data_IF_090075668070
#
_entry.id   IF_090075668070
#
_cell.length_a   1.000
_cell.length_b   1.000
_cell.length_c   1.000
_cell.angle_alpha   90.00
_cell.angle_beta   90.00
_cell.angle_gamma   90.00
#
_symmetry.space_group_name_H-M   'P 1'
#
loop_
_entity.id
_entity.type
_entity.pdbx_description
1 polymer ?
#
# COMPACT_ATOMS: atom_id res chain seq x y z
N UNK A 1 0.59 28.37 10.37
CA UNK A 1 1.60 27.77 9.15
C UNK A 1 1.51 26.03 9.49
N UNK A 2 0.40 25.28 8.71
CA UNK A 2 0.80 23.69 9.37
C UNK A 2 1.40 22.49 8.15
N UNK A 3 2.30 22.18 8.72
CA UNK A 3 3.30 21.82 7.66
C UNK A 3 4.56 21.48 8.80
N UNK A 4 4.27 20.15 9.33
CA UNK A 4 5.43 18.99 10.04
C UNK A 4 4.93 18.58 11.13
N UNK A 5 3.68 17.23 11.27
CA UNK A 5 3.76 16.49 12.21
C UNK A 5 4.83 15.50 12.36
N UNK A 6 5.58 15.78 12.94
CA UNK A 6 6.73 14.58 12.96
C UNK A 6 6.32 14.00 14.22
N UNK A 7 5.87 12.74 14.78
CA UNK A 7 6.44 11.88 15.41
C UNK A 7 6.21 10.21 15.40
N UNK A 8 7.30 9.75 15.53
CA UNK A 8 8.12 8.38 15.36
C UNK A 8 7.52 7.45 15.54
N UNK A 9 7.48 6.17 15.10
CA UNK A 9 7.19 4.59 15.84
C UNK A 9 5.46 4.44 15.75
N UNK A 10 5.12 4.40 14.68
CA UNK A 10 3.72 4.05 14.46
C UNK A 10 4.03 4.18 12.94
N UNK A 11 3.49 2.83 12.16
CA UNK A 11 3.05 2.88 10.86
C UNK A 11 2.08 3.31 10.23
N UNK A 12 2.37 4.69 9.96
CA UNK A 12 1.40 5.35 9.60
C UNK A 12 0.76 5.47 8.15
N UNK A 13 -0.17 4.32 7.74
CA UNK A 13 -0.51 3.59 7.26
C UNK A 13 -1.21 4.48 6.17
N UNK A 14 -1.52 5.96 6.31
CA UNK A 14 -2.11 6.98 5.47
C UNK A 14 -1.06 8.03 4.85
N UNK A 15 0.02 7.86 5.74
CA UNK A 15 1.11 8.78 5.10
C UNK A 15 2.12 7.60 4.33
N UNK A 16 2.45 6.78 4.25
CA UNK A 16 2.17 5.65 3.18
C UNK A 16 1.89 5.21 2.32
N UNK A 17 0.52 5.01 2.42
CA UNK A 17 -0.45 5.47 1.18
C UNK A 17 -0.94 6.54 0.30
N UNK A 18 -0.42 7.56 0.80
CA UNK A 18 -0.03 8.82 0.12
C UNK A 18 1.27 9.25 -0.70
N UNK A 19 2.07 8.34 0.25
CA UNK A 19 3.40 8.34 -0.54
C UNK A 19 3.58 7.36 -2.05
N UNK A 20 2.60 6.24 -1.19
CA UNK A 20 2.59 5.03 -2.54
C UNK A 20 1.80 5.39 -3.59
N UNK A 21 0.49 6.35 -3.64
CA UNK A 21 -0.60 6.88 -4.54
C UNK A 21 0.81 7.89 -5.25
N UNK A 22 1.51 8.60 -4.77
CA UNK A 22 2.20 9.81 -5.25
C UNK A 22 3.72 9.21 -6.19
N UNK A 23 3.91 8.22 -5.82
CA UNK A 23 5.47 7.54 -6.18
C UNK A 23 5.17 6.35 -7.47
N UNK A 24 3.76 5.61 -7.29
CA UNK A 24 3.29 4.83 -8.75
C UNK A 24 2.10 5.85 -9.66
N UNK A 25 1.44 7.12 -9.09
CA UNK A 25 0.66 8.13 -10.02
C UNK A 25 -0.94 7.02 -10.01
N UNK A 26 -1.26 6.30 -8.42
CA UNK A 26 -2.14 5.84 -8.80
C UNK A 26 -3.33 6.16 -8.41
N UNK A 27 -4.36 6.22 -9.01
CA UNK A 27 -5.54 6.98 -9.40
C UNK A 27 -6.69 5.93 -9.19
N UNK A 28 -7.56 5.84 -8.57
CA UNK A 28 -8.69 5.27 -8.05
C UNK A 28 -10.08 6.14 -8.67
N UNK A 29 -10.75 5.01 -9.41
CA UNK A 29 -12.12 6.08 -10.16
C UNK A 29 -13.45 6.42 -8.80
N UNK A 30 -13.39 5.48 -7.74
CA UNK A 30 -14.24 5.20 -6.98
C UNK A 30 -13.82 5.40 -5.57
N UNK A 31 -14.64 6.15 -4.43
CA UNK A 31 -14.17 5.78 -3.09
C UNK A 31 -14.09 4.37 -2.51
N UNK A 32 -15.37 3.80 -2.83
CA UNK A 32 -15.27 2.15 -2.90
C UNK A 32 -13.75 1.55 -3.31
N UNK A 33 -13.40 1.54 -4.54
CA UNK A 33 -11.92 0.62 -4.79
C UNK A 33 -10.99 1.65 -4.28
N UNK A 34 -10.73 2.93 -3.80
CA UNK A 34 -10.38 3.54 -2.89
C UNK A 34 -9.95 2.58 -1.60
N UNK A 35 -11.00 2.46 -0.65
CA UNK A 35 -11.20 2.17 0.35
C UNK A 35 -10.35 0.29 0.18
N UNK A 36 -10.81 -0.01 -0.98
CA UNK A 36 -10.58 -1.82 -0.59
C UNK A 36 -8.93 -1.78 -1.02
N UNK A 37 -8.63 -0.88 -1.90
CA UNK A 37 -7.17 -1.21 -2.16
C UNK A 37 -6.00 -0.52 -1.03
N UNK A 38 -6.83 0.72 -0.06
CA UNK A 38 -6.79 0.85 0.87
C UNK A 38 -6.06 -0.44 2.09
N UNK A 39 -7.06 -1.24 2.00
CA UNK A 39 -6.68 -2.18 3.14
C UNK A 39 -6.15 -3.22 2.60
N UNK A 40 -6.19 -3.48 1.73
CA UNK A 40 -5.19 -4.69 1.00
C UNK A 40 -3.66 -3.95 1.30
N UNK A 41 -3.75 -2.76 0.69
CA UNK A 41 -2.05 -2.08 1.24
C UNK A 41 -1.62 -1.79 2.70
N UNK A 42 -2.61 -1.76 3.60
CA UNK A 42 -2.57 -2.26 4.80
C UNK A 42 -2.27 -3.20 5.55
N UNK A 43 -2.90 -4.25 5.11
CA UNK A 43 -2.55 -6.06 5.69
C UNK A 43 -1.44 -6.04 4.81
N UNK A 44 -1.01 -5.58 3.79
CA UNK A 44 0.42 -6.05 2.67
C UNK A 44 1.10 -5.62 3.71
N UNK A 45 1.34 -4.28 4.07
CA UNK A 45 2.11 -3.45 5.11
C UNK A 45 2.66 -4.08 6.24
N UNK A 46 1.17 -4.59 7.17
CA UNK A 46 1.07 -5.91 8.08
C UNK A 46 1.98 -6.68 8.14
N UNK A 47 1.62 -7.55 6.82
CA UNK A 47 2.38 -9.06 6.73
C UNK A 47 4.02 -8.56 6.60
N UNK A 48 4.36 -7.41 5.94
CA UNK A 48 5.66 -7.08 5.94
C UNK A 48 6.62 -6.74 7.31
N UNK A 49 6.11 -6.16 8.49
CA UNK A 49 6.55 -5.41 9.29
C UNK A 49 6.21 -6.63 10.24
N UNK A 50 4.99 -7.77 10.18
CA UNK A 50 5.47 -9.24 11.17
C UNK A 50 6.56 -10.01 10.27
N UNK A 51 6.47 -10.14 9.04
CA UNK A 51 7.51 -11.26 8.67
C UNK A 51 8.98 -10.84 8.75
N UNK A 52 8.62 -9.54 9.25
CA UNK A 52 10.16 -8.61 9.04
C UNK A 52 11.06 -8.98 7.45
N UNK A 53 10.35 -9.20 6.72
CA UNK A 53 11.03 -9.77 5.09
C UNK A 53 10.55 -8.17 4.34
N UNK A 54 11.74 -8.37 3.85
CA UNK A 54 12.11 -7.24 2.93
C UNK A 54 11.16 -7.44 1.28
N UNK A 55 9.74 -7.70 1.85
CA UNK A 55 8.29 -7.25 0.92
C UNK A 55 8.50 -5.71 0.37
N UNK A 56 9.24 -5.50 -0.74
CA UNK A 56 8.96 -4.54 -1.62
C UNK A 56 7.55 -3.93 -1.42
N UNK A 57 7.54 -2.85 -1.30
CA UNK A 57 6.42 -1.97 -1.47
C UNK A 57 6.75 -1.35 -2.97
N UNK A 58 5.89 -2.30 -3.63
CA UNK A 58 6.21 -1.66 -5.34
C UNK A 58 5.01 -1.21 -5.56
N UNK A 59 4.59 -0.70 -7.11
CA UNK A 59 3.73 -1.30 -7.66
C UNK A 59 2.30 -2.03 -7.42
N UNK A 60 2.72 -2.63 -6.82
CA UNK A 60 1.53 -4.09 -6.71
C UNK A 60 1.36 -4.26 -4.85
N UNK A 61 2.09 -3.24 -4.06
CA UNK A 61 1.28 -3.10 -2.69
C UNK A 61 -0.28 -2.96 -2.54
N UNK A 62 -1.23 -2.64 -3.29
CA UNK A 62 -2.45 -2.41 -3.62
C UNK A 62 -2.99 -3.39 -4.17
N UNK A 63 -2.17 -4.61 -4.32
CA UNK A 63 -2.40 -6.05 -5.24
C UNK A 63 -2.69 -6.62 -3.92
N UNK A 64 -3.81 -8.11 -4.15
CA UNK A 64 -3.43 -9.32 -3.28
C UNK A 64 -2.53 -10.07 -4.21
N UNK A 65 -1.93 -10.94 -3.35
CA UNK A 65 -0.87 -12.20 -3.88
C UNK A 65 -2.02 -12.55 -4.88
N UNK A 66 -3.58 -13.01 -4.89
CA UNK A 66 -4.30 -14.15 -5.77
C UNK A 66 -4.52 -12.76 -7.27
N UNK A 67 -4.38 -11.50 -7.31
CA UNK A 67 -4.97 -10.50 -8.28
C UNK A 67 -3.43 -10.48 -8.86
N UNK A 68 -2.18 -10.81 -8.66
CA UNK A 68 -0.98 -10.49 -8.59
C UNK A 68 -0.11 -11.67 -9.83
N UNK A 69 -0.57 -13.00 -8.89
CA UNK A 69 -0.09 -14.21 -9.73
C UNK A 69 -1.22 -14.64 -10.81
N UNK A 70 -2.79 -13.99 -11.02
CA UNK A 70 -3.61 -14.55 -11.83
C UNK A 70 -2.98 -13.46 -12.77
N UNK A 71 -2.70 -12.10 -13.12
CA UNK A 71 -2.25 -11.26 -13.94
C UNK A 71 -0.75 -11.30 -14.34
N UNK A 72 0.35 -11.77 -13.65
CA UNK A 72 1.54 -11.40 -14.12
C UNK A 72 2.18 -12.82 -13.92
N UNK A 73 1.61 -14.00 -13.37
CA UNK A 73 2.59 -15.05 -13.37
C UNK A 73 1.72 -16.23 -14.30
N UNK A 74 2.25 -16.60 -15.50
CA UNK A 74 1.77 -17.48 -16.46
C UNK A 74 1.88 -18.77 -15.83
N UNK A 75 1.00 -19.48 -15.54
CA UNK A 75 0.49 -21.02 -15.50
C UNK A 75 1.33 -22.00 -15.97
#
# INVERSE_FOLDING_TARGET
MPAESTTATSVDFEQEWASFKLKFAKCYQTPEEESRRFQIFQDNLRRKIERKRPLHIGAFADLTWQEYSSKYLPV
#
